data_IF_449128604093
#
_entry.id   IF_449128604093
#
_cell.length_a   1.000
_cell.length_b   1.000
_cell.length_c   1.000
_cell.angle_alpha   90.00
_cell.angle_beta   90.00
_cell.angle_gamma   90.00
#
_symmetry.space_group_name_H-M   'P 1'
#
loop_
_entity.id
_entity.type
_entity.pdbx_description
1 polymer ?
#
# COMPACT_ATOMS: atom_id res chain seq x y z
N UNK A 1 -23.91 -64.31 21.95
CA UNK A 1 -24.26 -63.13 22.10
C UNK A 1 -24.96 -63.00 20.69
N UNK A 2 -26.25 -62.77 20.70
CA UNK A 2 -26.96 -62.55 19.60
C UNK A 2 -26.49 -60.54 18.53
N UNK A 3 -25.98 -60.93 17.56
CA UNK A 3 -25.70 -59.47 16.83
C UNK A 3 -27.27 -58.95 16.59
N UNK A 4 -26.71 -57.38 17.65
CA UNK A 4 -27.48 -56.54 17.50
C UNK A 4 -27.96 -55.05 16.55
N UNK A 5 -28.94 -54.97 16.21
CA UNK A 5 -29.30 -54.37 14.40
C UNK A 5 -28.75 -53.12 14.95
N UNK A 6 -27.85 -52.47 14.40
CA UNK A 6 -27.96 -50.95 14.51
C UNK A 6 -28.43 -49.95 13.88
N UNK A 7 -30.11 -50.14 13.17
CA UNK A 7 -30.85 -49.46 12.60
C UNK A 7 -31.99 -49.83 13.42
N UNK A 8 -32.17 -50.66 13.86
CA UNK A 8 -34.03 -50.84 14.77
C UNK A 8 -33.55 -51.54 15.81
N UNK A 9 -31.81 -51.83 16.89
CA UNK A 9 -31.83 -52.02 17.71
C UNK A 9 -32.20 -53.62 18.05
N UNK A 10 -33.18 -54.53 17.34
CA UNK A 10 -33.44 -55.88 17.76
C UNK A 10 -32.03 -56.54 17.83
N UNK A 11 -31.88 -57.67 18.92
CA UNK A 11 -30.87 -58.48 19.16
C UNK A 11 -31.27 -59.94 18.92
N UNK A 12 -30.83 -60.44 17.91
CA UNK A 12 -31.06 -61.62 17.25
C UNK A 12 -31.24 -63.07 17.96
N UNK A 13 -32.20 -63.78 18.06
CA UNK A 13 -32.42 -64.94 18.27
C UNK A 13 -31.80 -66.08 17.47
N UNK A 14 -31.58 -67.50 18.65
CA UNK A 14 -30.83 -68.76 17.94
C UNK A 14 -32.68 -69.15 16.97
N UNK A 15 -33.08 -68.78 16.83
CA UNK A 15 -34.73 -69.24 16.64
C UNK A 15 -35.25 -69.10 15.11
N UNK A 16 -34.22 -67.46 15.20
CA UNK A 16 -34.99 -66.70 13.77
C UNK A 16 -34.06 -67.44 12.28
N UNK A 17 -35.19 -67.29 11.43
CA UNK A 17 -34.79 -68.15 10.35
C UNK A 17 -34.07 -67.08 9.14
N UNK A 18 -33.81 -65.62 9.36
CA UNK A 18 -33.17 -65.05 8.14
C UNK A 18 -31.77 -65.72 8.38
N UNK A 19 -31.41 -64.89 6.55
CA UNK A 19 -30.07 -65.25 6.91
C UNK A 19 -29.02 -64.90 7.70
N UNK A 20 -27.86 -65.23 8.33
CA UNK A 20 -26.87 -64.58 9.14
C UNK A 20 -26.53 -63.55 8.79
N UNK A 21 -26.37 -62.38 7.36
CA UNK A 21 -25.79 -60.99 7.20
C UNK A 21 -27.19 -60.17 6.99
N UNK A 22 -28.67 -60.53 7.12
CA UNK A 22 -29.71 -59.57 7.37
C UNK A 22 -30.37 -59.74 8.62
N UNK A 23 -30.76 -58.62 9.35
CA UNK A 23 -31.53 -58.38 10.26
C UNK A 23 -33.26 -58.75 9.93
N UNK A 24 -33.47 -60.01 10.80
CA UNK A 24 -34.80 -60.66 10.36
C UNK A 24 -36.12 -59.57 10.59
N UNK A 25 -36.00 -58.53 11.71
CA UNK A 25 -37.15 -57.27 12.04
C UNK A 25 -37.20 -56.67 10.97
N UNK A 26 -35.77 -56.13 10.30
CA UNK A 26 -35.79 -55.05 9.63
C UNK A 26 -35.15 -54.78 8.32
N UNK A 27 -34.74 -56.37 7.67
CA UNK A 27 -34.43 -56.50 6.44
C UNK A 27 -32.69 -55.69 6.41
N UNK A 28 -32.33 -55.19 7.34
CA UNK A 28 -31.32 -54.32 7.21
C UNK A 28 -29.88 -55.18 6.59
N UNK A 29 -29.32 -55.09 5.54
CA UNK A 29 -27.82 -56.11 5.84
C UNK A 29 -26.91 -54.99 6.72
N UNK A 30 -26.60 -55.92 7.58
CA UNK A 30 -25.59 -55.83 8.63
C UNK A 30 -24.56 -54.79 7.90
N UNK A 31 -23.74 -55.36 7.02
CA UNK A 31 -22.59 -54.55 6.45
C UNK A 31 -22.80 -53.40 5.61
N UNK A 32 -24.21 -52.92 5.23
CA UNK A 32 -24.08 -51.78 4.61
C UNK A 32 -24.91 -50.65 5.42
N UNK A 33 -25.31 -51.59 6.75
CA UNK A 33 -25.50 -50.56 7.51
C UNK A 33 -24.03 -49.63 8.40
N UNK A 34 -23.86 -50.94 8.66
CA UNK A 34 -21.81 -50.69 9.12
C UNK A 34 -21.04 -49.23 8.30
N UNK A 35 -21.18 -49.77 7.20
CA UNK A 35 -20.65 -48.84 5.62
C UNK A 35 -21.26 -47.58 6.15
N UNK A 36 -22.63 -47.58 6.07
CA UNK A 36 -23.39 -46.25 6.04
C UNK A 36 -22.75 -45.43 7.56
N UNK A 37 -23.05 -46.34 8.19
CA UNK A 37 -22.41 -45.22 9.67
C UNK A 37 -21.51 -44.85 9.77
N UNK A 38 -20.33 -45.91 9.37
CA UNK A 38 -18.68 -45.19 9.27
C UNK A 38 -18.30 -43.88 7.49
N UNK A 39 -19.37 -43.97 6.90
CA UNK A 39 -19.16 -42.60 6.36
C UNK A 39 -19.76 -41.41 6.94
N UNK A 40 -20.80 -41.60 7.70
CA UNK A 40 -21.69 -40.47 8.60
C UNK A 40 -20.58 -39.98 9.34
N UNK A 41 -19.78 -40.62 9.86
CA UNK A 41 -18.75 -40.84 11.30
C UNK A 41 -17.78 -40.14 10.44
N UNK A 42 -17.33 -40.65 9.69
CA UNK A 42 -16.14 -39.41 8.68
C UNK A 42 -16.45 -38.08 8.44
N UNK A 43 -18.03 -38.29 7.41
CA UNK A 43 -18.40 -36.53 6.96
C UNK A 43 -18.71 -35.82 8.57
N UNK A 44 -19.13 -35.97 9.83
CA UNK A 44 -19.50 -35.24 11.12
C UNK A 44 -17.77 -35.64 11.21
N UNK A 45 -17.18 -36.58 11.38
CA UNK A 45 -15.76 -35.74 11.69
C UNK A 45 -14.95 -34.79 10.89
N UNK A 46 -14.86 -34.46 9.58
CA UNK A 46 -14.89 -33.59 8.70
C UNK A 46 -15.08 -32.63 9.00
N UNK A 47 -16.07 -32.44 8.70
CA UNK A 47 -16.79 -31.66 9.16
C UNK A 47 -16.57 -30.99 10.42
N UNK A 48 -16.23 -31.21 11.10
CA UNK A 48 -16.33 -30.79 12.75
C UNK A 48 -14.82 -30.05 12.93
N UNK A 49 -13.78 -31.01 12.14
CA UNK A 49 -12.04 -30.58 11.85
C UNK A 49 -11.87 -29.24 10.85
N UNK A 50 -12.88 -29.13 9.92
CA UNK A 50 -13.19 -27.95 9.04
C UNK A 50 -13.41 -26.42 10.12
N UNK A 51 -14.47 -26.88 11.08
CA UNK A 51 -14.92 -25.95 11.51
C UNK A 51 -14.33 -25.20 12.28
N UNK A 52 -13.51 -26.43 13.56
CA UNK A 52 -12.44 -25.81 14.22
C UNK A 52 -11.23 -25.26 14.08
N UNK A 53 -10.91 -25.85 12.16
CA UNK A 53 -9.56 -25.32 12.00
C UNK A 53 -10.32 -23.57 10.96
N UNK A 54 -10.93 -23.34 10.78
CA UNK A 54 -11.86 -22.31 10.22
C UNK A 54 -11.57 -21.48 11.76
N UNK A 55 -11.75 -21.97 12.56
CA UNK A 55 -12.32 -20.91 13.41
C UNK A 55 -10.75 -20.33 14.07
N UNK A 56 -9.98 -21.30 14.56
CA UNK A 56 -8.47 -21.39 14.39
C UNK A 56 -7.25 -20.43 13.58
N UNK A 57 -7.72 -20.26 12.54
CA UNK A 57 -7.49 -19.55 11.18
C UNK A 57 -7.65 -17.88 11.32
N UNK A 58 -8.90 -18.18 11.82
CA UNK A 58 -9.67 -16.60 11.53
C UNK A 58 -8.98 -16.03 13.42
N UNK A 59 -8.50 -16.29 14.21
CA UNK A 59 -7.82 -15.96 15.15
C UNK A 59 -6.00 -15.88 14.84
N UNK A 60 -5.85 -16.70 13.94
CA UNK A 60 -4.32 -16.44 13.52
C UNK A 60 -4.12 -15.26 12.56
N UNK A 61 -4.87 -15.12 11.39
CA UNK A 61 -5.07 -13.90 10.32
C UNK A 61 -4.87 -12.39 11.49
N UNK A 62 -6.11 -12.26 12.96
CA UNK A 62 -6.49 -11.60 13.57
C UNK A 62 -5.41 -10.86 14.20
N UNK A 63 -4.33 -11.89 14.68
CA UNK A 63 -3.07 -11.88 15.68
C UNK A 63 -2.08 -10.94 14.54
N UNK A 64 -2.22 -11.87 13.21
CA UNK A 64 -0.96 -10.95 12.34
C UNK A 64 -1.10 -9.66 11.66
N UNK A 65 -2.81 -9.55 11.51
CA UNK A 65 -3.13 -8.09 11.35
C UNK A 65 -2.73 -6.84 11.86
N UNK A 66 -2.73 -7.47 13.48
CA UNK A 66 -1.72 -6.30 14.49
C UNK A 66 -0.54 -6.33 14.92
N UNK A 67 -0.06 -7.30 14.73
CA UNK A 67 1.45 -7.34 14.77
C UNK A 67 2.42 -7.27 14.01
N UNK A 68 1.75 -6.67 12.43
CA UNK A 68 2.66 -6.67 11.50
C UNK A 68 2.85 -4.89 11.35
N UNK A 69 1.53 -4.31 11.50
CA UNK A 69 2.10 -3.04 11.83
C UNK A 69 2.70 -2.24 12.65
N UNK A 70 2.86 -3.21 14.33
CA UNK A 70 3.48 -3.35 15.77
C UNK A 70 4.93 -3.30 15.44
N UNK A 71 5.30 -4.54 14.75
CA UNK A 71 6.77 -4.57 14.61
C UNK A 71 7.06 -3.57 13.42
N UNK A 72 6.40 -3.26 12.28
CA UNK A 72 6.87 -2.21 11.73
C UNK A 72 7.33 -0.84 12.36
N UNK A 73 6.29 -0.35 13.20
CA UNK A 73 6.84 0.75 14.47
C UNK A 73 7.77 0.73 15.07
N UNK A 74 8.02 -0.58 15.38
CA UNK A 74 9.27 -1.12 16.22
C UNK A 74 10.81 -0.81 15.59
N UNK A 75 10.86 -1.21 14.16
CA UNK A 75 11.88 -1.04 13.22
C UNK A 75 12.05 0.25 12.80
N UNK A 76 11.20 1.07 12.99
CA UNK A 76 11.21 2.58 12.57
C UNK A 76 12.14 3.21 13.61
N UNK A 77 11.53 2.66 15.08
CA UNK A 77 12.04 3.07 15.88
C UNK A 77 13.35 2.80 16.20
N UNK A 78 13.37 1.54 16.34
CA UNK A 78 14.55 0.84 16.71
C UNK A 78 16.09 1.05 15.58
N UNK A 79 15.41 0.30 14.23
CA UNK A 79 16.52 0.07 13.67
C UNK A 79 16.90 1.80 12.42
N UNK A 80 15.49 2.66 12.46
CA UNK A 80 15.80 3.80 11.02
C UNK A 80 16.49 5.15 11.91
N UNK A 81 16.01 5.20 13.02
CA UNK A 81 16.40 6.11 14.04
C UNK A 81 17.80 6.13 14.28
N UNK A 82 18.47 4.88 14.40
CA UNK A 82 20.22 4.67 14.54
C UNK A 82 20.78 4.47 12.89
N UNK A 83 19.68 5.16 11.60
CA UNK A 83 20.64 5.21 10.46
C UNK A 83 21.46 6.40 10.47
N UNK A 84 22.57 6.22 9.73
CA UNK A 84 23.25 7.63 8.93
C UNK A 84 22.15 7.88 8.03
N UNK A 85 22.50 9.83 7.57
CA UNK A 85 22.08 9.92 6.58
C UNK A 85 21.85 9.68 5.39
N UNK A 86 23.50 9.44 4.85
CA UNK A 86 24.09 8.35 3.80
C UNK A 86 23.52 7.12 3.77
N UNK A 87 22.73 6.19 4.45
CA UNK A 87 22.29 5.46 4.21
C UNK A 87 20.57 5.53 3.94
N UNK A 88 20.29 6.52 3.43
CA UNK A 88 18.95 6.81 3.25
C UNK A 88 17.89 6.22 3.60
N UNK A 89 17.61 6.58 5.08
CA UNK A 89 16.32 6.63 6.26
C UNK A 89 15.23 6.81 5.39
N UNK A 90 14.79 8.07 5.06
CA UNK A 90 13.99 8.24 4.52
C UNK A 90 13.20 6.83 3.00
N UNK A 91 14.03 6.47 2.66
CA UNK A 91 13.83 5.33 1.59
C UNK A 91 13.37 4.17 2.32
N UNK A 92 14.11 3.59 3.63
CA UNK A 92 13.59 2.62 4.42
C UNK A 92 12.59 3.02 5.53
N UNK A 93 11.97 3.91 5.39
CA UNK A 93 10.52 4.57 5.97
C UNK A 93 9.63 4.29 5.22
N UNK A 94 9.70 4.60 3.67
CA UNK A 94 8.55 4.50 3.18
C UNK A 94 9.05 2.99 2.50
N UNK A 95 9.80 2.10 2.12
CA UNK A 95 9.39 0.77 2.14
C UNK A 95 9.03 -0.26 3.13
N UNK A 96 9.01 0.34 4.37
CA UNK A 96 8.65 -0.40 5.64
C UNK A 96 7.06 0.40 5.38
N UNK A 97 6.88 1.76 5.14
CA UNK A 97 5.35 1.67 4.99
C UNK A 97 4.72 0.73 4.23
N UNK A 98 5.37 0.68 2.77
CA UNK A 98 4.39 0.41 1.13
C UNK A 98 3.97 -1.69 1.76
N UNK A 99 5.57 -2.17 2.46
CA UNK A 99 5.14 -3.24 2.54
C UNK A 99 4.15 -3.78 3.97
N UNK A 100 3.86 -2.62 4.89
CA UNK A 100 2.98 -3.23 6.06
C UNK A 100 1.68 -2.73 5.53
N UNK A 101 1.67 -1.87 4.27
CA UNK A 101 -0.29 -1.08 4.06
C UNK A 101 -0.39 -2.60 3.27
N UNK A 102 0.68 -3.23 2.29
CA UNK A 102 0.61 -4.03 1.03
C UNK A 102 -0.33 -5.31 2.03
N UNK A 103 1.06 -5.78 2.77
CA UNK A 103 1.46 -7.00 3.56
C UNK A 103 -0.52 -6.85 4.67
N UNK A 104 -1.02 -5.98 5.26
CA UNK A 104 -2.33 -5.68 5.90
C UNK A 104 -3.48 -5.93 4.87
N UNK A 105 -3.35 -5.40 4.33
CA UNK A 105 -3.95 -5.57 2.64
C UNK A 105 -4.18 -6.99 1.71
N UNK A 106 -3.06 -7.91 1.80
CA UNK A 106 -3.03 -9.02 1.28
C UNK A 106 -3.97 -10.17 2.54
N UNK A 107 -3.89 -9.79 3.50
CA UNK A 107 -3.58 -10.50 5.23
C UNK A 107 -5.40 -10.29 5.05
N UNK A 108 -5.97 -8.96 4.97
CA UNK A 108 -7.27 -9.08 5.29
C UNK A 108 -8.24 -9.60 3.88
N UNK A 109 -7.38 -9.57 2.48
CA UNK A 109 -8.19 -10.37 1.69
C UNK A 109 -8.55 -11.80 1.69
N UNK A 110 -7.26 -12.33 1.84
CA UNK A 110 -6.97 -13.87 2.18
C UNK A 110 -8.00 -14.39 3.31
N UNK A 111 -7.70 -13.73 4.62
CA UNK A 111 -8.86 -13.97 5.41
C UNK A 111 -10.81 -14.04 5.49
N UNK A 112 -10.72 -12.68 4.40
CA UNK A 112 -11.92 -12.64 3.98
C UNK A 112 -12.42 -13.43 3.06
N UNK A 113 -11.30 -13.65 2.26
CA UNK A 113 -11.49 -15.15 1.40
C UNK A 113 -12.28 -15.98 2.26
N UNK A 114 -11.18 -16.72 3.29
CA UNK A 114 -12.06 -17.76 3.87
C UNK A 114 -13.03 -17.81 4.75
N UNK A 115 -13.33 -16.52 5.31
CA UNK A 115 -14.21 -17.04 6.02
C UNK A 115 -15.47 -16.23 5.16
N UNK A 116 -15.61 -16.53 4.37
CA UNK A 116 -16.69 -16.04 3.27
C UNK A 116 -17.59 -14.93 2.43
N UNK A 117 -16.27 -13.76 3.40
CA UNK A 117 -17.03 -12.45 3.36
C UNK A 117 -17.52 -12.06 1.48
N UNK A 118 -19.54 -11.61 1.85
CA UNK A 118 -19.36 -11.59 0.49
C UNK A 118 -20.07 -9.82 0.63
N UNK A 119 -19.88 -9.52 -0.61
CA UNK A 119 -20.49 -7.69 -0.93
C UNK A 119 -21.80 -7.54 -0.51
N UNK A 120 -22.31 -7.03 0.53
CA UNK A 120 -23.96 -6.82 0.96
C UNK A 120 -24.02 -4.66 1.15
N UNK A 121 -24.58 -4.56 0.15
CA UNK A 121 -24.23 -2.85 0.02
C UNK A 121 -25.50 -2.95 1.23
N UNK A 122 -26.48 -3.47 2.04
CA UNK A 122 -27.09 -2.46 2.69
C UNK A 122 -26.47 -3.16 4.37
N UNK A 123 -25.95 -4.01 4.56
CA UNK A 123 -24.92 -4.32 5.41
C UNK A 123 -23.13 -3.47 5.60
N UNK A 124 -23.20 -3.01 4.46
CA UNK A 124 -21.63 -2.51 4.10
C UNK A 124 -20.52 -3.29 4.18
N UNK A 125 -21.08 -4.72 3.75
CA UNK A 125 -19.79 -5.73 3.58
C UNK A 125 -19.26 -5.92 2.29
N UNK A 126 -18.42 -5.61 2.34
CA UNK A 126 -17.69 -6.32 0.84
C UNK A 126 -16.76 -7.56 0.74
N UNK A 127 -16.86 -7.86 -0.44
CA UNK A 127 -16.25 -9.06 -1.06
C UNK A 127 -14.25 -8.89 -0.91
N UNK A 128 -13.48 -9.98 -0.84
CA UNK A 128 -12.37 -10.22 -0.17
C UNK A 128 -11.29 -8.89 -1.26
N UNK A 129 -11.69 -8.84 -2.46
CA UNK A 129 -11.14 -8.37 -3.10
C UNK A 129 -11.11 -6.78 -3.31
N UNK A 130 -12.77 -6.47 -2.56
CA UNK A 130 -12.88 -4.98 -2.29
C UNK A 130 -12.36 -4.24 -1.15
N UNK A 131 -12.27 -5.58 0.18
CA UNK A 131 -11.41 -5.38 1.11
C UNK A 131 -9.73 -5.14 0.94
N UNK A 132 -9.38 -5.90 -0.12
CA UNK A 132 -7.72 -5.63 -0.09
C UNK A 132 -7.60 -4.01 -0.89
N UNK A 133 -8.54 -3.51 -1.64
CA UNK A 133 -8.42 -2.44 -1.99
C UNK A 133 -8.50 -1.29 -1.30
N UNK A 134 -9.54 -1.05 -0.41
CA UNK A 134 -10.39 -0.67 0.69
C UNK A 134 -8.90 -0.81 1.34
N UNK A 135 -8.12 -1.63 1.86
CA UNK A 135 -7.28 -1.57 3.14
C UNK A 135 -6.04 -0.65 2.50
N UNK A 136 -5.74 -1.37 0.94
CA UNK A 136 -4.54 -0.82 0.75
C UNK A 136 -4.89 0.74 0.01
N UNK A 137 -5.55 1.58 -0.20
CA UNK A 137 -5.56 2.50 -0.92
C UNK A 137 -6.14 3.54 0.12
N UNK A 138 -6.56 3.63 0.97
CA UNK A 138 -6.83 4.03 2.15
C UNK A 138 -6.60 3.33 3.46
N UNK A 139 -6.08 3.21 3.82
CA UNK A 139 -5.39 2.48 5.32
C UNK A 139 -6.13 2.84 6.65
N UNK A 140 -5.47 4.04 6.75
CA UNK A 140 -6.23 4.32 8.14
C UNK A 140 -7.83 4.48 8.14
N UNK A 141 -8.92 4.77 7.47
CA UNK A 141 -10.01 4.29 7.45
C UNK A 141 -10.32 2.54 7.13
N UNK A 142 -9.73 2.04 5.96
CA UNK A 142 -9.95 0.97 5.69
C UNK A 142 -9.47 -0.04 6.68
N UNK A 143 -8.29 -0.12 7.83
CA UNK A 143 -7.95 -1.18 8.10
C UNK A 143 -8.85 -1.45 9.83
N UNK A 144 -9.03 -0.26 10.15
CA UNK A 144 -9.95 -0.45 11.02
C UNK A 144 -11.31 -0.53 11.15
N UNK A 145 -11.88 0.09 9.85
CA UNK A 145 -13.02 -0.28 9.37
C UNK A 145 -13.22 -1.89 9.65
N UNK A 146 -11.86 -2.97 8.48
CA UNK A 146 -12.40 -4.25 8.40
C UNK A 146 -12.22 -4.89 9.50
N UNK A 147 -11.53 -4.45 10.65
CA UNK A 147 -11.36 -4.87 12.03
C UNK A 147 -12.24 -4.98 12.81
N UNK A 148 -13.21 -3.96 12.52
CA UNK A 148 -14.69 -4.02 12.81
C UNK A 148 -15.72 -5.17 11.95
N UNK A 149 -15.27 -5.02 11.26
CA UNK A 149 -16.24 -5.77 10.31
C UNK A 149 -16.56 -7.28 10.52
N UNK A 150 -15.14 -7.66 10.51
CA UNK A 150 -14.87 -9.04 11.08
C UNK A 150 -16.01 -9.66 11.70
N UNK A 151 -16.57 -8.87 13.06
CA UNK A 151 -17.31 -9.33 13.95
C UNK A 151 -18.66 -9.59 13.23
N UNK A 152 -19.07 -9.91 12.19
CA UNK A 152 -20.35 -10.12 11.62
C UNK A 152 -20.29 -11.46 10.54
N UNK A 153 -18.74 -12.26 10.39
CA UNK A 153 -18.40 -13.41 10.13
C UNK A 153 -17.74 -14.56 10.91
N UNK A 154 -18.02 -14.12 12.50
CA UNK A 154 -18.03 -14.84 13.75
C UNK A 154 -16.45 -14.56 14.39
N UNK A 155 -15.59 -13.43 13.56
CA UNK A 155 -14.24 -13.37 13.98
C UNK A 155 -14.60 -12.45 15.17
N UNK A 156 -13.45 -12.49 15.80
CA UNK A 156 -13.04 -11.61 17.46
C UNK A 156 -12.59 -10.22 16.57
N UNK A 157 -13.58 -8.69 17.65
CA UNK A 157 -13.88 -7.63 17.31
C UNK A 157 -12.28 -6.63 18.03
N UNK A 158 -11.35 -6.69 17.22
CA UNK A 158 -10.20 -5.93 17.39
C UNK A 158 -10.05 -4.04 16.70
N UNK A 159 -11.42 -3.56 17.02
CA UNK A 159 -11.19 -1.96 16.25
C UNK A 159 -10.82 -0.95 17.40
N UNK A 160 -11.06 -1.52 18.67
CA UNK A 160 -9.83 -0.59 19.23
C UNK A 160 -8.53 -0.58 19.62
N UNK A 161 -8.16 -1.92 19.60
CA UNK A 161 -6.10 -1.86 19.36
C UNK A 161 -6.25 -1.67 18.55
N UNK A 162 -6.80 -2.06 16.84
CA UNK A 162 -6.46 -1.78 16.12
C UNK A 162 -6.83 -0.16 15.47
N UNK A 163 -7.45 0.47 16.24
CA UNK A 163 -7.24 2.36 16.36
C UNK A 163 -6.01 2.90 16.84
N UNK A 164 -5.94 2.44 18.33
CA UNK A 164 -4.38 2.38 18.78
C UNK A 164 -2.88 2.07 17.68
N UNK A 165 -3.18 0.53 17.28
CA UNK A 165 -1.96 0.63 16.35
C UNK A 165 -2.03 1.63 15.20
N UNK A 166 -2.48 1.70 14.54
CA UNK A 166 -3.03 3.27 13.42
C UNK A 166 -2.67 4.20 13.74
N UNK A 167 -3.15 5.06 15.19
CA UNK A 167 -2.46 6.15 15.37
C UNK A 167 -1.01 5.91 15.58
N UNK A 168 -0.52 5.13 16.22
CA UNK A 168 0.70 4.23 16.66
C UNK A 168 1.70 4.37 15.51
N UNK A 169 1.10 3.99 14.30
CA UNK A 169 2.28 3.61 13.15
C UNK A 169 2.02 4.81 12.23
N UNK A 170 1.12 5.58 12.24
CA UNK A 170 0.93 6.53 11.28
C UNK A 170 1.56 7.54 12.07
N UNK A 171 1.62 8.06 13.20
CA UNK A 171 2.07 9.14 13.82
C UNK A 171 3.85 8.23 14.09
N UNK A 172 4.42 7.13 14.13
CA UNK A 172 5.52 6.94 14.45
C UNK A 172 6.31 7.33 12.67
N UNK A 173 5.73 6.98 11.89
CA UNK A 173 6.02 7.87 9.93
C UNK A 173 6.14 9.12 9.87
N UNK A 174 4.94 10.01 10.71
CA UNK A 174 4.82 11.33 10.66
C UNK A 174 6.52 12.02 11.50
N UNK A 175 5.87 11.18 12.55
CA UNK A 175 7.36 11.86 13.76
C UNK A 175 8.87 11.49 13.32
N UNK A 176 8.85 10.00 12.24
CA UNK A 176 10.06 9.87 11.98
C UNK A 176 10.49 10.99 10.31
N UNK A 177 9.63 10.78 9.81
CA UNK A 177 10.03 11.58 8.67
C UNK A 177 10.56 12.95 9.04
N UNK A 178 9.72 13.86 10.14
CA UNK A 178 10.10 14.79 10.53
C UNK A 178 11.22 14.83 10.99
N UNK A 179 11.86 13.96 11.77
CA UNK A 179 13.39 13.54 12.69
C UNK A 179 14.37 13.87 11.16
N UNK A 180 14.19 13.04 10.43
CA UNK A 180 14.94 12.72 9.31
C UNK A 180 15.15 13.75 8.41
N UNK A 181 14.25 14.46 8.21
CA UNK A 181 14.08 15.82 7.37
C UNK A 181 14.91 16.61 8.06
N UNK A 182 14.66 17.10 9.28
CA UNK A 182 15.26 18.40 10.06
C UNK A 182 16.95 17.70 10.07
N UNK A 183 17.88 16.37 10.68
CA UNK A 183 18.92 15.92 10.43
C UNK A 183 19.22 16.30 9.33
N UNK A 184 18.54 15.93 7.96
CA UNK A 184 18.83 16.60 6.63
C UNK A 184 19.15 18.28 6.29
N UNK A 185 18.22 19.06 6.86
CA UNK A 185 18.90 20.43 6.91
C UNK A 185 19.35 21.00 7.99
N UNK A 186 19.66 20.41 8.93
CA UNK A 186 21.37 20.44 10.07
C UNK A 186 22.46 20.15 8.57
N UNK A 187 22.52 19.10 8.02
CA UNK A 187 23.55 18.62 7.49
C UNK A 187 23.78 19.69 5.95
N UNK A 188 22.57 20.21 5.19
CA UNK A 188 22.69 20.86 4.62
C UNK A 188 23.11 22.26 4.96
N UNK A 189 22.45 22.67 5.92
CA UNK A 189 22.76 24.26 6.55
C UNK A 189 24.74 24.31 6.79
N UNK A 190 25.37 23.41 7.72
CA UNK A 190 26.37 22.65 7.89
C UNK A 190 27.09 22.92 6.30
N UNK A 191 26.98 22.63 5.51
CA UNK A 191 27.60 22.50 4.16
C UNK A 191 27.64 23.55 3.33
N UNK A 192 26.73 24.62 3.92
CA UNK A 192 26.30 26.06 2.84
C UNK A 192 25.28 25.49 1.70
N UNK A 193 24.85 24.81 1.72
CA UNK A 193 23.56 24.26 0.61
C UNK A 193 22.56 24.87 1.04
N UNK A 194 21.89 25.13 1.68
CA UNK A 194 21.03 25.90 2.17
C UNK A 194 21.36 27.72 2.25
N UNK A 195 20.93 28.31 1.49
CA UNK A 195 21.10 29.78 1.20
C UNK A 195 20.09 30.37 2.35
N UNK A 196 20.35 30.79 3.28
CA UNK A 196 19.04 31.29 4.70
C UNK A 196 18.21 31.80 3.13
N UNK A 197 16.65 31.52 3.55
CA UNK A 197 15.79 32.28 2.86
C UNK A 197 15.92 33.87 3.63
N UNK A 198 15.79 34.52 2.78
CA UNK A 198 16.05 36.16 3.62
C UNK A 198 14.84 36.17 4.21
N UNK A 199 14.51 36.59 5.61
CA UNK A 199 12.84 37.33 6.00
C UNK A 199 12.54 38.16 5.36
N UNK A 200 11.54 37.42 4.78
CA UNK A 200 10.30 38.55 3.80
C UNK A 200 10.40 40.13 4.79
N UNK A 201 10.82 41.03 4.37
CA UNK A 201 10.92 42.09 5.17
C UNK A 201 10.05 42.97 4.58
N UNK A 202 9.15 42.52 4.88
CA UNK A 202 7.72 44.13 4.80
C UNK A 202 8.15 45.56 4.86
N UNK A 203 8.51 45.54 3.58
CA UNK A 203 9.12 47.67 2.87
C UNK A 203 7.75 48.07 2.37
N UNK A 204 6.90 48.47 2.78
CA UNK A 204 5.88 49.77 1.75
C UNK A 204 7.01 50.75 1.38
N UNK A 205 6.30 50.65 -0.05
CA UNK A 205 6.50 52.11 -1.00
C UNK A 205 8.04 53.01 -0.72
N UNK A 206 7.98 53.69 -2.30
CA UNK A 206 8.53 54.95 -2.19
C UNK A 206 9.80 54.58 -3.33
N UNK A 207 10.58 54.01 -3.92
CA UNK A 207 10.63 54.78 -5.61
C UNK A 207 10.49 54.50 -6.31
N UNK A 208 9.58 55.41 -7.00
CA UNK A 208 9.63 55.41 -9.01
C UNK A 208 11.13 55.87 -9.23
N UNK A 209 11.91 55.12 -9.63
CA UNK A 209 13.11 55.53 -10.58
C UNK A 209 13.14 54.84 -11.15
N UNK A 210 12.38 55.77 -12.83
CA UNK A 210 12.41 55.76 -13.86
C UNK A 210 14.16 55.52 -14.28
N UNK A 211 13.79 54.05 -14.86
CA UNK A 211 15.37 54.08 -15.59
C UNK A 211 15.74 53.29 -17.10
N UNK A 212 16.26 54.35 -17.63
CA UNK A 212 15.90 54.78 -18.97
C UNK A 212 16.23 53.03 -19.70
N UNK A 213 15.35 52.74 -20.89
CA UNK A 213 15.01 52.03 -21.55
C UNK A 213 16.68 52.61 -22.57
N UNK A 214 17.17 51.40 -22.43
CA UNK A 214 18.82 50.59 -23.14
C UNK A 214 18.98 49.23 -23.44
N UNK A 215 18.20 48.76 -24.31
CA UNK A 215 18.58 47.73 -25.11
C UNK A 215 19.30 46.36 -24.57
N UNK A 216 18.02 45.54 -24.00
CA UNK A 216 18.21 43.96 -23.97
C UNK A 216 17.35 43.31 -25.08
N UNK A 217 17.30 43.00 -25.99
CA UNK A 217 17.03 42.36 -27.44
C UNK A 217 16.22 40.81 -27.00
N UNK A 218 14.81 41.17 -27.29
CA UNK A 218 13.67 40.17 -26.52
C UNK A 218 13.52 39.44 -28.29
N UNK A 219 13.34 38.08 -27.97
CA UNK A 219 12.45 36.99 -28.23
C UNK A 219 12.19 37.49 -30.02
N UNK A 220 12.92 36.27 -30.38
CA UNK A 220 11.73 35.08 -31.36
C UNK A 220 12.32 33.55 -31.92
N UNK A 221 11.59 32.75 -31.52
CA UNK A 221 10.42 32.02 -32.03
C UNK A 221 10.15 31.33 -30.73
N UNK A 222 10.51 30.64 -29.22
CA UNK A 222 10.34 29.91 -28.42
C UNK A 222 10.43 28.56 -29.36
N UNK A 223 10.30 27.72 -28.79
CA UNK A 223 10.98 26.42 -29.11
C UNK A 223 10.18 25.23 -30.33
N UNK A 224 10.89 24.92 -31.28
CA UNK A 224 10.36 24.33 -32.43
C UNK A 224 10.42 22.15 -31.77
N UNK A 225 9.50 21.85 -32.79
CA UNK A 225 9.77 20.24 -32.38
C UNK A 225 11.13 19.73 -32.90
N UNK A 226 11.80 19.90 -33.59
CA UNK A 226 12.99 19.84 -34.39
C UNK A 226 14.29 20.21 -33.40
N UNK A 227 13.90 21.28 -32.75
CA UNK A 227 14.90 21.14 -31.67
C UNK A 227 14.61 20.86 -30.40
N UNK A 228 13.72 20.63 -29.96
CA UNK A 228 13.53 19.48 -28.97
C UNK A 228 13.99 18.20 -29.15
N UNK A 229 14.13 18.10 -30.71
CA UNK A 229 14.68 16.31 -30.72
C UNK A 229 16.12 16.27 -30.66
N UNK A 230 16.60 17.45 -30.69
CA UNK A 230 18.53 17.77 -31.08
C UNK A 230 18.95 17.25 -29.34
N UNK A 231 18.26 17.63 -28.49
CA UNK A 231 18.23 17.35 -26.78
C UNK A 231 17.95 15.71 -26.56
N UNK A 232 19.05 15.40 -25.81
CA UNK A 232 19.22 14.20 -25.31
C UNK A 232 19.16 13.89 -23.91
N UNK A 233 18.75 12.90 -23.05
CA UNK A 233 19.00 12.50 -22.21
C UNK A 233 20.65 12.75 -21.63
N UNK A 234 21.05 13.13 -20.48
CA UNK A 234 22.57 13.14 -20.37
C UNK A 234 23.17 14.83 -20.38
N UNK A 235 22.59 15.10 -21.64
CA UNK A 235 22.98 16.54 -22.01
C UNK A 235 23.24 17.30 -20.54
N UNK A 236 24.33 18.30 -21.10
CA UNK A 236 24.46 19.75 -19.41
C UNK A 236 23.31 20.47 -19.97
N UNK A 237 23.15 21.82 -18.95
CA UNK A 237 22.18 22.71 -19.35
C UNK A 237 22.85 23.52 -20.28
N UNK A 238 24.30 23.89 -20.16
CA UNK A 238 24.87 24.46 -21.38
C UNK A 238 24.64 24.51 -22.78
N UNK A 239 24.42 23.06 -22.99
CA UNK A 239 24.43 22.16 -24.02
C UNK A 239 22.96 22.56 -24.65
N UNK A 240 22.06 22.16 -23.63
CA UNK A 240 20.80 22.17 -23.48
C UNK A 240 20.33 24.07 -24.61
N UNK A 241 20.72 24.67 -23.72
CA UNK A 241 20.92 25.98 -23.78
C UNK A 241 21.18 26.61 -25.02
N UNK A 242 22.42 26.05 -25.96
CA UNK A 242 23.20 26.02 -27.34
C UNK A 242 21.97 26.15 -28.63
N UNK A 243 20.63 24.89 -27.83
CA UNK A 243 19.98 23.94 -28.76
C UNK A 243 18.61 24.89 -28.39
N UNK A 244 18.04 25.09 -27.73
CA UNK A 244 16.78 25.46 -27.05
C UNK A 244 17.37 26.95 -26.52
N UNK A 245 18.03 27.69 -26.54
CA UNK A 245 17.90 29.21 -26.34
C UNK A 245 17.64 29.35 -24.14
N UNK A 246 17.94 30.15 -23.65
CA UNK A 246 17.26 30.57 -22.51
C UNK A 246 15.31 29.89 -22.26
N UNK A 247 15.51 29.24 -21.38
CA UNK A 247 14.21 28.89 -20.22
C UNK A 247 13.02 30.79 -19.89
N UNK A 248 12.11 30.18 -20.52
CA UNK A 248 10.83 31.26 -19.68
C UNK A 248 11.14 31.32 -18.77
N UNK A 249 10.97 29.99 -17.76
CA UNK A 249 10.80 30.15 -16.17
C UNK A 249 11.32 28.78 -15.88
N UNK A 250 11.61 28.98 -14.64
CA UNK A 250 12.13 27.55 -13.80
C UNK A 250 10.39 27.26 -12.87
N UNK A 251 10.74 25.90 -12.77
CA UNK A 251 9.46 25.70 -12.33
C UNK A 251 9.50 25.05 -11.31
N UNK A 252 10.28 24.55 -10.69
CA UNK A 252 10.94 23.89 -9.79
C UNK A 252 12.16 23.53 -9.60
N UNK A 253 13.59 23.53 -8.11
CA UNK A 253 13.87 23.44 -7.81
C UNK A 253 13.98 22.67 -6.59
N UNK A 254 14.82 21.58 -6.43
CA UNK A 254 14.80 20.64 -5.42
C UNK A 254 16.51 20.38 -4.79
N UNK A 255 17.04 20.48 -3.87
CA UNK A 255 18.49 19.67 -4.03
C UNK A 255 18.29 18.65 -2.66
N UNK A 256 18.35 17.33 -2.83
CA UNK A 256 18.47 16.04 -2.26
C UNK A 256 19.08 15.04 -2.49
N UNK A 257 20.16 14.80 -1.15
CA UNK A 257 21.35 14.32 -1.19
C UNK A 257 22.01 14.49 -1.75
N UNK A 258 22.54 15.51 -2.00
CA UNK A 258 23.86 15.82 -3.41
C UNK A 258 22.99 15.84 -4.03
N UNK A 259 22.15 15.71 -4.71
CA UNK A 259 21.44 15.77 -6.26
C UNK A 259 20.78 17.20 -6.79
N UNK A 260 20.94 17.86 -7.03
CA UNK A 260 20.45 19.65 -7.32
C UNK A 260 19.74 19.35 -8.93
N UNK A 261 18.09 19.16 -8.54
CA UNK A 261 17.59 18.96 -9.84
C UNK A 261 16.40 19.89 -9.96
N UNK A 262 16.78 20.48 -10.98
CA UNK A 262 15.80 21.89 -11.62
C UNK A 262 14.94 21.25 -12.96
N UNK A 263 13.73 21.78 -12.83
CA UNK A 263 12.49 21.60 -13.92
C UNK A 263 12.63 23.21 -14.55
N UNK A 264 13.02 23.19 -15.65
CA UNK A 264 12.39 24.23 -16.79
C UNK A 264 11.44 24.28 -17.31
N UNK A 265 10.89 25.34 -17.81
CA UNK A 265 10.02 25.60 -18.96
C UNK A 265 10.51 26.25 -20.19
N UNK A 266 9.96 25.87 -21.43
CA UNK A 266 10.24 26.57 -22.57
C UNK A 266 9.00 26.94 -23.26
N UNK A 267 8.00 27.99 -23.87
CA UNK A 267 7.13 28.38 -24.83
C UNK A 267 7.51 27.88 -26.34
N UNK A 268 6.75 26.90 -26.88
CA UNK A 268 6.71 26.86 -28.22
C UNK A 268 6.36 28.43 -28.89
N UNK A 269 7.21 28.15 -30.52
CA UNK A 269 6.16 28.86 -31.35
C UNK A 269 4.79 28.56 -31.81
N UNK A 270 3.72 27.36 -31.63
CA UNK A 270 2.94 27.64 -31.50
C UNK A 270 2.18 28.03 -30.18
N UNK A 271 0.90 29.12 -30.08
CA UNK A 271 0.44 29.52 -29.23
C UNK A 271 -0.08 28.01 -28.00
N UNK A 272 0.05 27.92 -27.09
CA UNK A 272 -0.69 26.97 -26.36
C UNK A 272 0.80 25.98 -26.01
N UNK A 273 1.15 25.43 -26.73
CA UNK A 273 3.03 24.83 -26.93
C UNK A 273 3.88 25.41 -25.54
N UNK A 274 3.86 24.01 -25.23
CA UNK A 274 5.67 23.80 -24.67
C UNK A 274 6.34 23.17 -24.46
N UNK A 275 7.81 23.08 -23.63
CA UNK A 275 8.28 21.85 -23.60
C UNK A 275 8.82 21.95 -21.69
N UNK A 276 9.12 21.33 -20.74
CA UNK A 276 9.70 21.19 -19.59
C UNK A 276 11.16 20.20 -19.92
N UNK A 277 12.08 20.53 -19.30
CA UNK A 277 13.14 19.96 -18.90
C UNK A 277 13.62 19.69 -17.63
N UNK A 278 13.85 18.86 -16.90
CA UNK A 278 14.49 17.91 -15.35
C UNK A 278 16.26 17.92 -15.58
N UNK A 279 16.51 18.42 -15.02
CA UNK A 279 18.45 18.37 -14.64
C UNK A 279 18.36 18.18 -13.34
N UNK A 280 19.37 17.25 -13.25
CA UNK A 280 19.68 16.85 -11.71
C UNK A 280 21.71 17.08 -12.11
N UNK A 281 22.40 17.09 -11.07
CA UNK A 281 23.77 17.05 -11.34
C UNK A 281 24.00 17.71 -12.88
N UNK A 282 23.40 18.73 -13.26
CA UNK A 282 23.92 19.17 -14.61
C UNK A 282 23.80 18.11 -15.69
N UNK A 283 22.85 17.18 -15.56
CA UNK A 283 22.72 16.53 -16.91
C UNK A 283 21.14 16.44 -16.83
N UNK A 284 20.51 16.24 -17.73
CA UNK A 284 19.40 16.55 -18.44
C UNK A 284 19.25 14.58 -18.18
N UNK A 285 17.97 14.36 -17.23
CA UNK A 285 17.51 13.39 -16.58
C UNK A 285 16.43 12.84 -17.49
N UNK A 286 15.27 14.38 -17.76
CA UNK A 286 13.75 14.06 -18.17
C UNK A 286 13.61 15.28 -19.22
N UNK A 287 12.67 14.86 -20.25
CA UNK A 287 12.26 16.13 -20.82
C UNK A 287 10.86 15.37 -21.22
N UNK A 288 9.67 16.29 -21.36
CA UNK A 288 8.56 16.18 -22.13
C UNK A 288 8.05 17.50 -22.69
N UNK A 289 7.40 17.49 -24.09
CA UNK A 289 6.41 18.67 -24.90
C UNK A 289 5.27 18.43 -24.80
N UNK A 290 4.67 19.62 -25.32
CA UNK A 290 3.21 19.97 -25.55
C UNK A 290 3.19 20.56 -27.02
N UNK A 291 2.38 20.48 -27.81
CA UNK A 291 2.21 21.35 -28.57
C UNK A 291 3.12 21.58 -29.81
N UNK A 292 4.07 21.00 -29.69
CA UNK A 292 5.18 21.62 -30.87
C UNK A 292 5.31 21.05 -31.96
N UNK A 293 5.73 21.74 -32.79
CA UNK A 293 5.25 21.70 -34.29
C UNK A 293 7.04 21.76 -34.80
#
# INVERSE_FOLDING_TARGET
MGKQCLKCGYERKASDLAPEYECPKCGAIYSKVEAALSRNRLVVSDAGRNVKQSANSSVIYGILLLALPVISTFLIWFWIAGMNLLQAPGQALSIIGIITIAGTALIAAVEASQVGMVSDRKNGTYGPIAWFFIVLLIWVIGYPAYLYKRRQYGCTNFLVIGLIVTFAFVGSQVLMGFAIDKKADEVRSALGLILPEEPESNSINLEKKKVDSGSATAIADGVTLSQYSRVETGMSYDQVIKILGRPDQELSRSEMAGYVTVMYMWRGVTAGANMNAMFQNDALINKAQFGLR
#
